data_IF_233512198094
#
_entry.id   IF_233512198094
#
_cell.length_a   1.000
_cell.length_b   1.000
_cell.length_c   1.000
_cell.angle_alpha   90.00
_cell.angle_beta   90.00
_cell.angle_gamma   90.00
#
_symmetry.space_group_name_H-M   'P 1'
#
loop_
_entity.id
_entity.type
_entity.pdbx_description
1 polymer ?
#
# COMPACT_ATOMS: atom_id res chain seq x y z
N UNK A 1 4.09 -5.15 9.28
CA UNK A 1 5.10 -4.15 10.51
C UNK A 1 6.20 -5.21 10.87
N UNK A 2 6.30 -6.24 10.95
CA UNK A 2 7.15 -7.39 11.43
C UNK A 2 7.66 -8.08 10.17
N UNK A 3 8.29 -7.12 9.02
CA UNK A 3 9.54 -7.75 7.90
C UNK A 3 10.43 -7.73 8.48
N UNK A 4 11.05 -8.52 8.86
CA UNK A 4 12.57 -8.62 9.27
C UNK A 4 13.46 -9.01 8.13
N UNK A 5 13.03 -9.57 6.64
CA UNK A 5 13.52 -9.64 6.05
C UNK A 5 13.88 -8.37 5.36
N UNK A 6 13.14 -7.83 4.92
CA UNK A 6 13.39 -6.14 4.16
C UNK A 6 12.30 -5.04 5.12
N UNK A 7 13.01 -4.61 5.93
CA UNK A 7 12.61 -3.50 7.16
C UNK A 7 11.62 -2.41 6.59
N UNK A 8 10.92 -2.40 7.49
CA UNK A 8 9.83 -1.16 7.09
C UNK A 8 10.06 0.10 6.66
N UNK A 9 11.56 0.65 7.45
CA UNK A 9 12.35 1.69 7.01
C UNK A 9 11.74 2.03 6.16
N UNK A 10 12.43 1.14 4.44
CA UNK A 10 12.21 1.27 3.62
C UNK A 10 11.68 2.21 2.58
N UNK A 11 10.01 1.40 2.86
CA UNK A 11 8.78 1.94 2.53
C UNK A 11 8.43 2.98 2.95
N UNK A 12 9.02 3.42 4.21
CA UNK A 12 8.37 4.48 5.39
C UNK A 12 9.46 5.65 4.42
N UNK A 13 10.26 5.64 4.66
CA UNK A 13 11.60 6.79 4.05
C UNK A 13 11.18 7.21 2.23
N UNK A 14 10.55 6.08 1.50
CA UNK A 14 10.28 6.60 0.17
C UNK A 14 8.84 7.35 0.56
N UNK A 15 8.17 6.80 0.99
CA UNK A 15 6.77 7.11 1.18
C UNK A 15 7.21 8.89 1.57
N UNK A 16 7.56 9.26 2.76
CA UNK A 16 7.72 10.21 3.26
C UNK A 16 8.42 10.74 2.08
N UNK A 17 9.47 10.84 1.38
CA UNK A 17 9.99 11.68 0.61
C UNK A 17 9.54 11.68 -0.62
N UNK A 18 8.67 10.67 -1.00
CA UNK A 18 7.69 11.12 -2.33
C UNK A 18 6.48 12.27 -1.91
N UNK A 19 6.09 12.12 -0.72
CA UNK A 19 5.13 12.93 -0.55
C UNK A 19 5.31 14.56 0.16
N UNK A 20 6.50 14.60 0.31
CA UNK A 20 7.27 15.83 0.20
C UNK A 20 7.65 16.56 -1.16
N UNK A 21 7.71 15.83 -2.25
CA UNK A 21 7.95 15.78 -3.50
C UNK A 21 7.03 16.23 -4.55
N UNK A 22 6.05 15.84 -3.90
CA UNK A 22 5.10 15.45 -4.88
C UNK A 22 4.22 16.79 -5.15
N UNK A 23 3.66 17.09 -5.96
CA UNK A 23 2.97 18.27 -6.17
C UNK A 23 1.61 18.30 -7.14
N UNK A 24 1.21 16.83 -7.44
CA UNK A 24 0.54 16.82 -8.15
C UNK A 24 -1.11 16.17 -7.62
N UNK A 25 -2.36 15.87 -7.85
CA UNK A 25 -3.52 15.90 -7.77
C UNK A 25 -3.83 14.28 -7.04
N UNK A 26 -2.74 13.52 -8.37
CA UNK A 26 -2.72 12.10 -7.93
C UNK A 26 -2.30 11.51 -6.66
N UNK A 27 -3.33 10.65 -5.37
CA UNK A 27 -2.50 10.76 -4.06
C UNK A 27 -1.56 9.66 -3.97
N UNK A 28 -0.78 10.26 -3.16
CA UNK A 28 0.41 9.22 -2.66
C UNK A 28 0.57 8.72 -1.36
N UNK A 29 0.06 7.52 -1.59
CA UNK A 29 -0.33 6.45 -0.05
C UNK A 29 0.77 5.78 0.09
N UNK A 30 0.90 4.93 1.02
CA UNK A 30 1.24 3.82 1.58
C UNK A 30 0.47 3.39 2.84
N UNK A 31 0.47 1.60 1.99
CA UNK A 31 -0.11 0.98 3.36
C UNK A 31 0.57 0.09 4.19
N UNK A 32 0.03 0.02 5.37
CA UNK A 32 0.93 -0.51 6.37
C UNK A 32 -0.18 -2.10 6.60
N UNK A 33 0.62 -3.15 6.41
CA UNK A 33 -0.07 -4.28 7.05
C UNK A 33 0.04 -4.41 8.29
N UNK A 34 -0.66 -4.79 9.33
CA UNK A 34 -0.10 -5.06 10.82
C UNK A 34 -0.28 -6.71 10.90
N UNK A 35 0.66 -7.22 12.14
CA UNK A 35 0.67 -8.45 12.20
C UNK A 35 0.93 -9.36 10.75
N UNK A 36 1.45 -9.27 10.36
CA UNK A 36 2.22 -9.54 9.05
C UNK A 36 3.59 -9.36 8.62
N UNK A 37 4.33 -10.37 8.36
CA UNK A 37 5.66 -10.58 7.96
C UNK A 37 6.00 -10.30 6.78
N UNK A 38 7.15 -10.77 5.98
CA UNK A 38 7.59 -10.90 4.30
C UNK A 38 5.91 -11.50 3.51
N UNK A 39 5.39 -12.18 3.93
CA UNK A 39 4.15 -12.54 3.00
C UNK A 39 3.77 -13.80 3.27
N UNK A 40 5.00 -14.72 3.80
CA UNK A 40 4.42 -16.14 4.19
C UNK A 40 3.88 -16.10 5.23
N UNK A 41 2.99 -17.00 4.60
CA UNK A 41 1.48 -17.75 6.13
C UNK A 41 0.59 -16.35 6.30
N UNK A 42 0.28 -15.01 5.07
CA UNK A 42 -0.58 -14.12 5.21
C UNK A 42 -1.69 -14.63 5.58
N UNK A 43 -2.81 -14.47 6.90
CA UNK A 43 -3.92 -14.84 6.33
C UNK A 43 -5.05 -14.67 5.44
N UNK A 44 -5.92 -15.86 4.62
CA UNK A 44 -6.14 -15.27 3.36
C UNK A 44 -7.49 -14.02 3.15
N UNK A 45 -8.06 -13.76 4.41
CA UNK A 45 -8.67 -12.83 4.71
C UNK A 45 -7.80 -11.35 4.43
N UNK A 46 -6.59 -11.42 4.96
CA UNK A 46 -5.80 -10.18 4.85
C UNK A 46 -5.21 -10.00 3.09
N UNK A 47 -5.24 -11.41 2.91
CA UNK A 47 -4.76 -11.14 1.07
C UNK A 47 -6.48 -10.72 0.57
N UNK A 48 -7.15 -11.03 0.99
CA UNK A 48 -8.32 -10.23 0.00
C UNK A 48 -8.49 -8.91 0.44
N UNK A 49 -7.93 -8.43 1.61
CA UNK A 49 -8.59 -7.07 2.07
C UNK A 49 -7.41 -6.19 1.20
N UNK A 50 -5.91 -6.73 0.71
CA UNK A 50 -4.54 -6.13 0.02
C UNK A 50 -4.88 -5.91 -1.26
N UNK A 51 -5.88 -7.21 -1.51
CA UNK A 51 -6.36 -7.07 -3.29
C UNK A 51 -7.23 -5.95 -3.55
N UNK A 52 -8.53 -6.35 -2.09
CA UNK A 52 -9.79 -5.29 -2.55
C UNK A 52 -8.92 -3.49 -2.74
N UNK A 53 -8.24 -3.08 -1.29
CA UNK A 53 -7.59 -2.24 -1.62
C UNK A 53 -6.53 -1.52 -2.95
N UNK A 54 -5.69 -2.29 -3.06
CA UNK A 54 -5.46 -2.66 -4.40
C UNK A 54 -6.28 -2.23 -5.81
N UNK A 55 -7.05 -3.22 -6.07
CA UNK A 55 -7.68 -2.68 -7.06
C UNK A 55 -8.89 -1.51 -6.64
N UNK A 56 -9.39 -1.52 -5.74
CA UNK A 56 -10.06 -0.04 -5.58
C UNK A 56 -9.72 1.07 -5.84
N UNK A 57 -7.84 0.91 -5.43
CA UNK A 57 -7.05 2.37 -5.61
C UNK A 57 -7.03 2.38 -7.33
N UNK A 58 -6.70 1.40 -8.00
CA UNK A 58 -6.49 1.46 -9.21
C UNK A 58 -7.64 2.04 -10.19
N UNK A 59 -8.99 1.38 -9.48
CA UNK A 59 -10.27 1.17 -9.95
C UNK A 59 -10.53 3.22 -10.03
N UNK A 60 -9.90 3.70 -9.05
CA UNK A 60 -10.53 5.05 -8.35
C UNK A 60 -9.73 6.37 -9.00
N UNK A 61 -8.53 5.80 -9.23
CA UNK A 61 -7.42 6.39 -9.90
C UNK A 61 -7.29 6.70 -11.44
N UNK A 62 -7.09 5.22 -12.20
CA UNK A 62 -7.50 5.38 -13.32
C UNK A 62 -8.99 5.96 -14.01
N UNK A 63 -10.04 6.02 -13.22
CA UNK A 63 -11.48 6.58 -13.46
C UNK A 63 -12.41 5.90 -14.17
N UNK A 64 -11.92 4.03 -13.62
CA UNK A 64 -12.32 2.78 -14.16
C UNK A 64 -13.81 2.98 -13.08
N UNK A 65 -14.40 3.59 -12.54
CA UNK A 65 -15.80 3.27 -11.85
C UNK A 65 -17.05 4.86 -11.75
N UNK A 66 -16.74 5.72 -12.25
CA UNK A 66 -17.28 6.68 -13.11
C UNK A 66 -18.14 6.62 -14.19
N UNK A 67 -19.68 5.95 -13.58
CA UNK A 67 -20.72 6.54 -14.94
C UNK A 67 -21.80 7.28 -14.13
#
# INVERSE_FOLDING_TARGET
>A
DHDDRVVPAHSFKFAAALQAAHTGDPPALIRIETKAGHGAGTPVSKRIDAATDELGFLTRELGRGKE
#
